data_IF_490523222928
#
_entry.id   IF_490523222928
#
_cell.length_a   1.000
_cell.length_b   1.000
_cell.length_c   1.000
_cell.angle_alpha   90.00
_cell.angle_beta   90.00
_cell.angle_gamma   90.00
#
_symmetry.space_group_name_H-M   'P 1'
#
loop_
_entity.id
_entity.type
_entity.pdbx_description
1 polymer ?
#
# COMPACT_ATOMS: atom_id res chain seq x y z
N UNK A 1 5.92 -28.22 -2.07
CA UNK A 1 4.47 -27.26 -1.94
C UNK A 1 4.47 -26.01 -0.98
N UNK A 2 5.01 -27.12 0.19
CA UNK A 2 5.47 -25.57 0.81
C UNK A 2 6.41 -24.27 1.08
N UNK A 3 7.32 -24.93 -0.05
CA UNK A 3 7.97 -23.54 -0.43
C UNK A 3 7.69 -22.32 -1.01
N UNK A 4 6.48 -23.31 -1.87
CA UNK A 4 5.71 -21.71 -2.89
C UNK A 4 4.48 -21.26 -1.90
N UNK A 5 3.77 -21.56 -1.12
CA UNK A 5 3.37 -21.42 -0.06
C UNK A 5 3.97 -20.53 0.48
N UNK A 6 5.08 -20.64 1.23
CA UNK A 6 6.18 -19.82 2.33
C UNK A 6 6.07 -18.48 0.97
N UNK A 7 6.18 -18.93 -0.03
CA UNK A 7 7.27 -17.66 -0.89
C UNK A 7 5.62 -16.31 -1.06
N UNK A 8 4.58 -16.90 -1.44
CA UNK A 8 3.21 -16.19 -1.98
C UNK A 8 2.98 -15.67 -0.35
N UNK A 9 3.12 -15.88 0.82
CA UNK A 9 2.63 -15.67 1.92
C UNK A 9 3.34 -14.25 2.38
N UNK A 10 5.22 -14.35 2.13
CA UNK A 10 5.89 -13.14 2.02
C UNK A 10 5.46 -12.12 1.46
N UNK A 11 5.39 -12.56 -0.16
CA UNK A 11 5.19 -11.54 -0.74
C UNK A 11 4.00 -10.62 -0.55
N UNK A 12 2.62 -11.35 0.32
CA UNK A 12 1.52 -10.68 0.72
C UNK A 12 1.80 -10.01 1.45
N UNK A 13 2.93 -10.04 2.28
CA UNK A 13 3.66 -9.39 3.62
C UNK A 13 4.14 -8.17 3.40
N UNK A 14 5.03 -8.67 1.87
CA UNK A 14 5.57 -7.35 1.27
C UNK A 14 4.86 -6.35 0.96
N UNK A 15 3.52 -6.80 -0.01
CA UNK A 15 2.43 -5.67 -0.20
C UNK A 15 2.15 -4.73 0.38
N UNK A 16 1.81 -4.97 1.78
CA UNK A 16 0.95 -4.78 3.35
C UNK A 16 1.82 -3.72 3.74
N UNK A 17 2.89 -4.27 3.83
CA UNK A 17 4.51 -3.29 4.54
C UNK A 17 4.44 -1.86 3.62
N UNK A 18 4.79 -2.31 1.74
CA UNK A 18 4.70 -1.08 1.08
C UNK A 18 3.57 -0.55 1.07
N UNK A 19 2.50 -0.92 1.11
CA UNK A 19 1.47 0.07 1.30
C UNK A 19 1.26 1.03 2.46
N UNK A 20 1.48 0.14 3.86
CA UNK A 20 0.98 0.99 5.13
C UNK A 20 2.37 2.02 4.96
N UNK A 21 3.80 1.63 4.77
CA UNK A 21 4.98 2.98 4.57
C UNK A 21 3.76 4.07 3.57
N UNK A 22 3.63 3.69 2.27
CA UNK A 22 3.13 4.84 1.68
C UNK A 22 1.78 5.39 2.38
N UNK A 23 0.64 4.86 3.42
CA UNK A 23 0.03 5.41 3.99
C UNK A 23 0.11 6.43 4.62
N UNK A 24 1.78 6.09 5.56
CA UNK A 24 2.04 6.60 6.49
C UNK A 24 2.65 7.82 6.13
N UNK A 25 3.60 7.68 4.79
CA UNK A 25 4.27 8.91 4.27
C UNK A 25 3.26 10.22 3.93
N UNK A 26 2.11 9.66 3.40
CA UNK A 26 0.92 10.24 2.64
C UNK A 26 0.52 11.12 3.91
N UNK A 27 0.38 10.78 4.91
CA UNK A 27 -0.43 11.32 6.40
C UNK A 27 1.10 12.48 6.48
N UNK A 28 1.98 12.24 6.78
CA UNK A 28 3.27 13.46 7.05
C UNK A 28 3.01 14.33 5.41
N UNK A 29 2.96 13.95 4.11
CA UNK A 29 2.49 15.17 3.54
C UNK A 29 1.58 16.05 3.66
N UNK A 30 -0.07 15.42 4.16
CA UNK A 30 -1.00 16.25 4.34
C UNK A 30 -0.84 16.69 5.23
N UNK A 31 -0.46 16.53 6.35
CA UNK A 31 0.23 17.26 7.38
C UNK A 31 0.93 18.82 7.22
N UNK A 32 1.89 18.43 6.25
CA UNK A 32 2.81 18.83 5.59
C UNK A 32 2.33 20.34 4.51
N UNK A 33 0.53 19.65 4.08
CA UNK A 33 -0.14 20.57 3.11
C UNK A 33 -1.03 21.28 4.03
N UNK A 34 -1.87 20.84 5.12
CA UNK A 34 -2.64 21.91 5.89
C UNK A 34 -1.68 22.78 6.64
N UNK A 35 -0.70 22.49 7.52
CA UNK A 35 -0.41 23.40 8.38
C UNK A 35 0.00 24.61 7.77
N UNK A 36 -0.34 25.66 8.44
CA UNK A 36 -0.41 26.79 8.19
C UNK A 36 1.32 26.92 8.74
N UNK A 37 2.29 27.73 7.73
CA UNK A 37 3.93 27.71 7.37
C UNK A 37 4.26 29.36 6.76
N UNK A 38 4.66 30.13 7.75
CA UNK A 38 4.32 31.84 6.81
C UNK A 38 5.41 31.74 5.76
N UNK A 39 6.25 30.81 5.10
CA UNK A 39 6.29 31.12 4.01
C UNK A 39 6.26 29.81 2.63
N UNK A 40 4.97 29.37 3.01
CA UNK A 40 4.44 28.30 2.09
C UNK A 40 3.70 29.47 1.08
N UNK A 41 4.31 28.95 -0.09
CA UNK A 41 3.72 29.32 -1.33
C UNK A 41 2.44 28.24 -2.15
N UNK A 42 2.19 28.68 -2.70
CA UNK A 42 0.56 27.81 -2.99
C UNK A 42 1.09 26.62 -4.04
N UNK A 43 2.13 26.88 -5.09
CA UNK A 43 2.97 25.69 -5.21
C UNK A 43 3.15 24.72 -4.70
N UNK A 44 3.92 24.72 -3.57
CA UNK A 44 4.57 23.92 -2.57
C UNK A 44 2.93 23.35 -1.89
N UNK A 45 2.26 23.99 -1.70
CA UNK A 45 1.04 23.10 -1.27
C UNK A 45 0.46 22.41 -2.00
N UNK A 46 0.08 22.86 -3.43
CA UNK A 46 -0.54 21.76 -4.58
C UNK A 46 0.72 20.97 -4.77
N UNK A 47 2.49 20.75 -4.59
CA UNK A 47 2.51 19.69 -4.35
C UNK A 47 2.53 18.50 -3.33
N UNK A 48 2.55 18.99 -2.25
CA UNK A 48 2.12 18.60 -0.99
C UNK A 48 0.97 17.58 -1.14
N UNK A 49 -0.06 18.55 -1.62
CA UNK A 49 -1.47 17.82 -1.89
C UNK A 49 -1.23 16.57 -3.33
N UNK A 50 -0.54 16.77 -4.27
CA UNK A 50 -0.45 16.25 -5.31
C UNK A 50 0.34 14.85 -4.67
N UNK A 51 1.51 15.03 -4.20
CA UNK A 51 2.17 14.02 -3.27
C UNK A 51 1.12 12.96 -2.40
N UNK A 52 0.41 13.60 -1.83
CA UNK A 52 -0.33 13.00 -0.97
C UNK A 52 -1.29 11.86 -1.74
N UNK A 53 -2.08 12.47 -2.87
CA UNK A 53 -2.69 11.35 -3.63
C UNK A 53 -2.32 10.57 -4.60
N UNK A 54 -1.16 11.39 -4.79
CA UNK A 54 0.31 10.10 -5.80
C UNK A 54 0.53 8.70 -4.84
N UNK A 55 0.71 8.99 -3.15
CA UNK A 55 1.43 8.14 -2.54
C UNK A 55 0.42 7.15 -1.98
N UNK A 56 -1.53 7.77 -1.71
CA UNK A 56 -2.36 7.36 -1.33
C UNK A 56 -2.38 6.15 -2.70
N UNK A 57 -2.91 6.75 -3.84
CA UNK A 57 -3.18 5.82 -5.09
C UNK A 57 -2.13 4.54 -5.25
N UNK A 58 -0.41 4.70 -4.89
CA UNK A 58 0.23 3.72 -4.91
C UNK A 58 0.14 2.41 -4.08
N UNK A 59 -0.12 3.49 -2.74
CA UNK A 59 -1.41 2.20 -1.32
C UNK A 59 -2.27 1.36 -1.70
N UNK A 60 -3.03 1.79 -2.62
CA UNK A 60 -4.25 1.63 -2.81
C UNK A 60 -3.71 0.04 -3.57
N UNK A 61 -2.94 0.42 -4.64
CA UNK A 61 -2.54 -0.57 -5.83
C UNK A 61 -1.61 -1.67 -4.91
N UNK A 62 -1.00 -1.65 -4.25
CA UNK A 62 -0.27 -2.46 -3.55
C UNK A 62 -1.32 -3.40 -2.48
N UNK A 63 -2.37 -2.47 -1.77
CA UNK A 63 -3.24 -3.36 -0.72
C UNK A 63 -3.97 -3.94 -1.89
N UNK A 64 -4.82 -3.82 -2.84
CA UNK A 64 -5.20 -4.87 -4.20
C UNK A 64 -4.39 -5.75 -4.57
N UNK A 65 -3.13 -5.52 -4.85
CA UNK A 65 -2.60 -7.23 -5.14
C UNK A 65 -2.41 -7.75 -3.93
N UNK A 66 -2.11 -7.46 -2.52
CA UNK A 66 -2.33 -8.22 -1.78
C UNK A 66 -3.15 -9.02 -1.26
N UNK A 67 -4.40 -8.47 -1.50
CA UNK A 67 -5.76 -9.42 -1.49
C UNK A 67 -5.48 -9.92 -2.27
N UNK A 68 -5.44 -9.53 -3.90
CA UNK A 68 -5.47 -10.91 -5.41
C UNK A 68 -4.87 -11.96 -4.74
N UNK A 69 -3.13 -11.45 -4.12
CA UNK A 69 -2.27 -12.54 -4.19
C UNK A 69 -2.82 -13.85 -2.67
N UNK A 70 -4.04 -13.37 -1.63
CA UNK A 70 -4.62 -13.72 -0.73
C UNK A 70 -4.99 -14.52 -1.12
N UNK A 71 -6.29 -13.73 -1.92
CA UNK A 71 -7.53 -14.77 -2.33
C UNK A 71 -7.06 -15.97 -3.24
N UNK A 72 -5.79 -15.58 -4.32
CA UNK A 72 -5.66 -16.87 -4.66
C UNK A 72 -4.52 -18.03 -4.05
N UNK A 73 -3.81 -17.80 -3.01
CA UNK A 73 -3.35 -18.73 -1.82
C UNK A 73 -4.76 -19.17 -1.25
N UNK A 74 -5.86 -18.63 -0.92
CA UNK A 74 -6.80 -19.55 -0.08
C UNK A 74 -7.26 -20.57 -1.19
N UNK A 75 -7.77 -20.27 -2.24
CA UNK A 75 -8.31 -21.26 -3.22
C UNK A 75 -7.44 -22.19 -3.49
N UNK A 76 -5.72 -21.97 -3.60
CA UNK A 76 -5.39 -23.36 -3.42
C UNK A 76 -4.76 -23.99 -2.68
N UNK A 77 -5.92 -23.38 -1.29
CA UNK A 77 -5.35 -24.11 -0.11
C UNK A 77 -6.73 -25.15 -0.28
N UNK A 78 -7.98 -24.81 -0.89
CA UNK A 78 -9.44 -25.24 -0.79
C UNK A 78 -9.66 -26.44 -2.00
N UNK A 79 -8.61 -26.38 -2.98
CA UNK A 79 -8.29 -27.46 -4.04
C UNK A 79 -7.44 -28.49 -3.08
N UNK A 80 -6.34 -28.17 -2.44
CA UNK A 80 -6.00 -29.58 -1.75
C UNK A 80 -6.88 -30.30 -0.91
N UNK A 81 -7.68 -29.58 -0.15
CA UNK A 81 -8.21 -30.45 0.67
C UNK A 81 -9.69 -31.08 0.25
N UNK A 82 -10.27 -31.06 -0.62
CA UNK A 82 -10.77 -31.44 -1.55
C UNK A 82 -10.94 -32.79 -2.46
N UNK A 83 -8.84 -33.26 -2.65
CA UNK A 83 -8.78 -33.67 -3.61
C UNK A 83 -7.66 -35.20 -2.42
#
# INVERSE_FOLDING_TARGET
METMKKNITNKIIDYKRFAFILVSLSVFLYLGAVLPVEEKTLLKTYMLMGGTVVMLGFSGLFFYQAARWKKKLAEMEDEQVNM
#
